data_IF_229159046171
#
_entry.id   IF_229159046171
#
_cell.length_a   1.000
_cell.length_b   1.000
_cell.length_c   1.000
_cell.angle_alpha   90.00
_cell.angle_beta   90.00
_cell.angle_gamma   90.00
#
_symmetry.space_group_name_H-M   'P 1'
#
loop_
_entity.id
_entity.type
_entity.pdbx_description
1 polymer ?
#
# COMPACT_ATOMS: atom_id res chain seq x y z
N UNK A 1 -2.25 36.04 11.64
CA UNK A 1 -1.31 34.78 11.74
C UNK A 1 -2.49 33.90 11.22
N UNK A 2 -2.20 32.65 10.26
CA UNK A 2 -2.83 32.01 9.90
C UNK A 2 -2.16 30.50 10.55
N UNK A 3 -2.98 29.88 11.33
CA UNK A 3 -2.67 29.19 12.11
C UNK A 3 -3.22 27.73 10.94
N UNK A 4 -1.44 27.04 10.47
CA UNK A 4 -1.84 25.72 9.48
C UNK A 4 -2.79 24.63 9.98
N UNK A 5 -4.20 24.16 10.01
CA UNK A 5 -4.80 23.01 9.97
C UNK A 5 -4.04 21.80 9.50
N UNK A 6 -3.13 21.60 10.26
CA UNK A 6 -2.27 20.39 10.49
C UNK A 6 -3.15 19.14 10.70
N UNK A 7 -4.20 18.53 10.40
CA UNK A 7 -4.90 17.63 10.86
C UNK A 7 -4.15 16.16 11.30
N UNK A 8 -2.83 15.90 11.26
CA UNK A 8 -1.91 15.01 11.88
C UNK A 8 -1.98 14.61 12.96
N UNK A 9 -3.37 14.24 13.25
CA UNK A 9 -3.35 13.78 14.66
C UNK A 9 -2.55 11.87 14.64
N UNK A 10 -1.57 11.99 15.40
CA UNK A 10 -0.44 10.71 15.69
C UNK A 10 -1.01 10.19 16.63
N UNK A 11 -2.16 9.28 16.53
CA UNK A 11 -2.78 8.19 17.25
C UNK A 11 -1.99 7.19 17.31
N UNK A 12 -0.98 6.67 18.63
CA UNK A 12 -0.27 5.49 18.52
C UNK A 12 -0.97 4.48 17.84
N UNK A 13 -0.74 4.01 17.18
CA UNK A 13 -1.85 2.22 16.70
C UNK A 13 -1.14 1.46 17.33
N UNK A 14 -2.07 1.11 18.46
CA UNK A 14 -1.83 0.36 19.43
C UNK A 14 -1.81 -1.29 18.67
N UNK A 15 -0.30 -2.31 18.64
CA UNK A 15 -0.60 -3.52 17.79
C UNK A 15 -1.68 -4.17 17.67
N UNK A 16 -1.87 -4.62 17.03
CA UNK A 16 -3.76 -5.65 16.98
C UNK A 16 -4.82 -5.10 16.64
N UNK A 17 -5.05 -3.75 16.80
CA UNK A 17 -6.14 -3.29 16.24
C UNK A 17 -6.36 -2.79 14.71
N UNK A 18 -7.25 -3.23 14.34
CA UNK A 18 -7.36 -2.95 12.22
C UNK A 18 -8.38 -1.72 13.03
N UNK A 19 -8.36 -0.63 13.06
CA UNK A 19 -9.01 0.72 12.85
C UNK A 19 -10.64 0.65 12.57
N UNK A 20 -11.55 0.97 13.42
CA UNK A 20 -12.72 0.27 12.88
C UNK A 20 -13.10 0.25 11.10
N UNK A 21 -12.89 -0.75 10.39
CA UNK A 21 -12.88 -0.61 8.95
C UNK A 21 -14.40 0.44 8.47
N UNK A 22 -14.38 2.02 7.88
CA UNK A 22 -14.58 2.74 7.42
C UNK A 22 -15.51 2.14 6.46
N UNK A 23 -16.59 1.73 6.90
CA UNK A 23 -17.94 1.32 5.56
C UNK A 23 -17.43 2.50 4.18
N UNK A 24 -16.77 1.30 3.21
CA UNK A 24 -16.36 1.64 2.11
C UNK A 24 -17.81 2.48 1.45
N UNK A 25 -17.83 3.64 1.34
CA UNK A 25 -18.51 4.52 0.19
C UNK A 25 -19.19 4.16 -1.47
N UNK A 26 -20.29 4.09 -1.44
CA UNK A 26 -20.55 3.75 -2.76
C UNK A 26 -19.86 4.54 -4.06
N UNK A 27 -19.06 5.53 -4.05
CA UNK A 27 -18.17 5.59 -5.04
C UNK A 27 -17.22 4.88 -4.86
N UNK A 28 -16.10 4.75 -3.45
CA UNK A 28 -15.09 3.64 -3.53
C UNK A 28 -15.26 2.03 -3.68
N UNK A 29 -16.75 1.47 -3.77
CA UNK A 29 -16.97 0.14 -4.23
C UNK A 29 -17.15 0.28 -5.58
N UNK A 30 -17.99 0.96 -6.14
CA UNK A 30 -17.37 1.07 -7.77
C UNK A 30 -15.82 1.42 -8.51
N UNK A 31 -15.07 2.08 -7.88
CA UNK A 31 -13.75 2.51 -8.11
C UNK A 31 -12.82 1.03 -8.35
N UNK A 32 -13.26 0.37 -7.00
CA UNK A 32 -12.99 -1.10 -6.62
C UNK A 32 -13.28 -1.85 -7.84
N UNK A 33 -14.38 -2.06 -8.20
CA UNK A 33 -15.34 -2.89 -9.22
C UNK A 33 -14.86 -2.64 -10.80
N UNK A 34 -14.29 -1.27 -10.87
CA UNK A 34 -13.92 -0.91 -12.26
C UNK A 34 -12.16 -1.08 -12.66
N UNK A 35 -11.47 -0.88 -10.79
CA UNK A 35 -9.64 -1.70 -11.52
C UNK A 35 -9.89 -3.08 -11.31
N UNK A 36 -10.74 -4.00 -10.87
CA UNK A 36 -10.59 -5.23 -10.64
C UNK A 36 -11.58 -5.72 -12.39
N UNK A 37 -12.05 -5.01 -12.46
CA UNK A 37 -12.25 -5.50 -14.43
C UNK A 37 -11.17 -4.84 -15.42
N UNK A 38 -10.88 -4.17 -15.02
CA UNK A 38 -9.29 -3.85 -15.79
C UNK A 38 -8.25 -4.61 -15.88
N UNK A 39 -8.37 -4.98 -14.09
CA UNK A 39 -7.44 -5.87 -14.15
C UNK A 39 -7.55 -7.57 -14.65
N UNK A 40 -8.70 -8.18 -14.64
CA UNK A 40 -9.29 -8.97 -15.61
C UNK A 40 -9.19 -9.23 -16.81
N UNK A 41 -9.18 -7.53 -17.60
CA UNK A 41 -8.85 -7.37 -19.21
C UNK A 41 -7.61 -7.24 -19.33
N UNK A 42 -6.89 -6.99 -18.14
CA UNK A 42 -5.24 -6.97 -18.46
C UNK A 42 -4.35 -7.81 -18.83
N UNK A 43 -3.85 -8.12 -19.84
CA UNK A 43 -3.03 -9.39 -20.04
C UNK A 43 -1.64 -9.48 -19.46
N UNK A 44 -1.62 -10.83 -18.57
CA UNK A 44 -0.61 -10.89 -17.78
C UNK A 44 0.82 -10.36 -18.88
N UNK A 45 1.54 -9.62 -18.47
CA UNK A 45 2.87 -9.19 -18.66
C UNK A 45 3.99 -10.19 -18.38
N UNK A 46 4.31 -10.35 -19.38
CA UNK A 46 5.66 -11.39 -19.04
C UNK A 46 6.97 -10.70 -19.14
N UNK A 47 6.80 -10.07 -17.78
CA UNK A 47 8.16 -9.37 -17.39
C UNK A 47 9.22 -10.47 -17.04
N UNK A 48 10.46 -10.32 -18.28
CA UNK A 48 11.61 -10.86 -17.51
C UNK A 48 11.72 -10.81 -16.15
N UNK A 49 11.73 -11.97 -15.25
CA UNK A 49 12.31 -12.21 -13.97
C UNK A 49 13.76 -11.14 -13.58
N UNK A 50 13.22 -10.54 -12.35
CA UNK A 50 14.13 -9.67 -11.53
C UNK A 50 15.32 -10.38 -11.02
N UNK A 51 16.71 -10.25 -11.71
CA UNK A 51 17.33 -11.25 -11.35
C UNK A 51 18.41 -10.72 -10.40
N UNK A 52 18.74 -11.03 -9.21
CA UNK A 52 19.09 -10.54 -8.01
C UNK A 52 18.53 -9.53 -7.26
N UNK A 53 17.13 -9.45 -7.55
CA UNK A 53 16.20 -8.65 -6.51
C UNK A 53 15.59 -9.73 -5.60
N UNK A 54 15.27 -9.15 -4.22
CA UNK A 54 15.05 -9.78 -3.11
C UNK A 54 13.27 -10.54 -3.46
N UNK A 55 13.06 -10.81 -5.00
CA UNK A 55 12.00 -10.83 -4.86
C UNK A 55 11.02 -10.07 -3.69
N UNK A 56 9.22 -9.86 -4.59
CA UNK A 56 8.07 -9.48 -3.80
C UNK A 56 8.23 -7.71 -4.40
N UNK A 57 7.40 -6.72 -3.97
CA UNK A 57 7.15 -5.29 -4.41
C UNK A 57 8.44 -4.29 -4.39
N UNK A 58 8.50 -3.68 -5.01
CA UNK A 58 10.04 -2.23 -5.47
C UNK A 58 9.92 -2.23 -3.57
N UNK A 59 11.43 -2.20 -3.19
CA UNK A 59 11.31 -1.81 -1.41
C UNK A 59 10.84 0.00 -1.24
N UNK A 60 11.73 0.94 -2.18
CA UNK A 60 11.59 2.04 -2.24
C UNK A 60 10.10 2.75 -2.47
N UNK A 61 9.62 1.66 -3.02
CA UNK A 61 8.09 2.34 -3.70
C UNK A 61 7.15 2.13 -2.11
N UNK A 62 7.63 0.80 -1.07
CA UNK A 62 6.42 0.05 -0.52
C UNK A 62 6.88 0.22 0.86
N UNK A 63 8.23 0.77 1.23
CA UNK A 63 8.33 0.80 2.44
C UNK A 63 9.20 -0.77 2.59
N UNK A 64 8.89 -1.39 2.80
CA UNK A 64 9.36 -2.73 2.80
C UNK A 64 10.76 -2.80 3.22
N UNK A 65 12.03 -2.25 3.49
CA UNK A 65 12.75 -2.69 3.43
C UNK A 65 13.42 -3.46 5.13
N UNK A 66 12.59 -4.05 5.55
CA UNK A 66 12.84 -4.88 6.52
C UNK A 66 13.03 -6.71 6.38
N UNK A 67 13.70 -6.68 6.67
CA UNK A 67 14.55 -8.66 6.68
C UNK A 67 14.47 -8.90 8.26
N UNK A 68 13.59 -9.91 8.72
CA UNK A 68 13.72 -10.30 9.47
C UNK A 68 13.80 -9.16 11.15
N UNK A 69 13.26 -8.30 10.83
CA UNK A 69 13.08 -6.99 11.81
C UNK A 69 13.99 -6.32 11.83
N UNK A 70 14.98 -6.25 10.54
CA UNK A 70 16.45 -5.60 10.33
C UNK A 70 16.53 -4.66 8.88
N UNK A 71 16.00 -3.12 9.11
CA UNK A 71 16.11 -2.16 7.83
C UNK A 71 17.58 -2.78 7.20
N UNK A 72 17.41 -3.48 5.85
CA UNK A 72 18.08 -3.55 5.04
C UNK A 72 18.47 -3.22 3.66
N UNK A 73 19.09 -2.17 3.33
CA UNK A 73 19.81 -0.76 2.33
C UNK A 73 20.98 -2.00 2.05
N UNK A 74 21.01 -1.68 0.41
CA UNK A 74 22.09 -3.10 -0.21
C UNK A 74 21.76 -4.45 -0.28
#
# INVERSE_FOLDING_TARGET
MQEADNDNSEIPAAEGSEPPRKMLSPAAKRALAEAEERRRNQKPMELAPEIGGRGGAEPARFGDYEINGRAIDF
#
